data_IF_780009038593
#
_entry.id   IF_780009038593
#
_cell.length_a   1.000
_cell.length_b   1.000
_cell.length_c   1.000
_cell.angle_alpha   90.00
_cell.angle_beta   90.00
_cell.angle_gamma   90.00
#
_symmetry.space_group_name_H-M   'P 1'
#
loop_
_entity.id
_entity.type
_entity.pdbx_description
1 polymer ?
#
# COMPACT_ATOMS: atom_id res chain seq x y z
N UNK A 1 11.64 -29.59 -45.90
CA UNK A 1 11.70 -28.12 -45.80
C UNK A 1 10.32 -27.54 -45.79
N UNK A 2 9.13 -28.50 -45.41
CA UNK A 2 7.84 -28.61 -44.97
C UNK A 2 7.56 -28.47 -43.03
N UNK A 3 9.01 -29.28 -42.25
CA UNK A 3 8.79 -29.05 -40.98
C UNK A 3 9.19 -27.88 -40.73
N UNK A 4 10.54 -27.11 -40.82
CA UNK A 4 10.40 -26.16 -40.43
C UNK A 4 10.16 -24.69 -40.97
N UNK A 5 8.81 -24.80 -42.00
CA UNK A 5 8.04 -23.84 -42.74
C UNK A 5 6.66 -23.92 -41.82
N UNK A 6 6.24 -24.99 -41.27
CA UNK A 6 5.42 -25.21 -40.12
C UNK A 6 5.56 -24.43 -38.49
N UNK A 7 6.83 -24.80 -38.25
CA UNK A 7 7.53 -24.21 -36.86
C UNK A 7 7.41 -22.83 -37.23
N UNK A 8 8.06 -22.27 -38.02
CA UNK A 8 7.93 -20.87 -38.12
C UNK A 8 6.74 -20.19 -38.39
N UNK A 9 5.49 -20.80 -39.04
CA UNK A 9 4.11 -20.15 -38.77
C UNK A 9 3.56 -20.24 -37.24
N UNK A 10 3.67 -21.39 -36.61
CA UNK A 10 3.51 -21.35 -35.34
C UNK A 10 4.15 -20.64 -34.19
N UNK A 11 5.48 -20.30 -34.48
CA UNK A 11 5.93 -19.47 -33.64
C UNK A 11 5.71 -17.97 -34.00
N UNK A 12 5.30 -17.55 -35.58
CA UNK A 12 4.63 -16.39 -35.74
C UNK A 12 3.25 -16.52 -35.22
N UNK A 13 2.35 -16.97 -35.08
CA UNK A 13 0.96 -17.00 -33.98
C UNK A 13 1.53 -17.14 -32.93
N UNK A 14 2.12 -17.35 -32.60
CA UNK A 14 2.57 -17.32 -31.01
C UNK A 14 2.74 -15.67 -30.70
N UNK A 15 3.57 -15.01 -31.78
CA UNK A 15 4.19 -13.97 -31.26
C UNK A 15 2.90 -13.00 -31.72
N UNK A 16 1.74 -13.54 -32.24
CA UNK A 16 0.48 -12.16 -32.19
C UNK A 16 -0.42 -11.90 -31.03
N UNK A 17 0.09 -12.82 -30.19
CA UNK A 17 -1.24 -13.33 -29.27
C UNK A 17 -0.42 -12.36 -27.90
N UNK A 18 0.44 -10.94 -27.82
CA UNK A 18 0.93 -10.35 -26.93
C UNK A 18 -0.11 -8.93 -26.86
N UNK A 19 -1.47 -9.34 -26.69
CA UNK A 19 -2.68 -8.33 -25.95
C UNK A 19 -1.90 -7.54 -24.83
N UNK A 20 -1.87 -6.03 -25.22
CA UNK A 20 -1.24 -5.28 -24.32
C UNK A 20 -2.58 -5.49 -23.24
N UNK A 21 -2.67 -6.09 -22.14
CA UNK A 21 -3.82 -6.10 -20.79
C UNK A 21 -3.63 -4.35 -20.89
N UNK A 22 -4.40 -3.49 -21.24
CA UNK A 22 -4.57 -2.66 -20.72
C UNK A 22 -4.94 -2.44 -19.50
N UNK A 23 -4.29 -2.48 -18.47
CA UNK A 23 -4.64 -1.81 -17.21
C UNK A 23 -5.92 -1.18 -17.23
N UNK A 24 -6.88 -1.25 -16.50
CA UNK A 24 -7.65 -0.23 -16.53
C UNK A 24 -7.32 1.12 -15.01
N UNK A 25 -6.24 2.06 -16.07
CA UNK A 25 -6.39 3.33 -15.70
C UNK A 25 -7.64 4.07 -15.90
N UNK A 26 -7.68 4.84 -14.67
CA UNK A 26 -9.30 5.98 -14.92
C UNK A 26 -9.20 6.83 -16.27
N UNK A 27 -9.87 7.50 -16.39
CA UNK A 27 -9.80 8.29 -17.15
C UNK A 27 -9.10 9.62 -16.91
N UNK A 28 -8.59 9.71 -15.59
CA UNK A 28 -7.29 10.79 -15.37
C UNK A 28 -6.45 10.38 -15.31
N UNK A 29 -5.22 10.73 -15.48
CA UNK A 29 -3.97 10.14 -14.99
C UNK A 29 -3.15 10.46 -13.81
N UNK A 30 -2.45 10.06 -13.05
CA UNK A 30 -2.59 11.16 -11.96
C UNK A 30 -1.54 11.63 -11.57
N UNK A 31 -1.64 12.41 -10.77
CA UNK A 31 -0.73 14.06 -10.96
C UNK A 31 0.95 13.34 -10.81
N UNK A 32 1.20 14.00 -11.52
CA UNK A 32 3.12 14.21 -11.88
C UNK A 32 3.43 14.80 -11.21
N UNK A 33 4.47 13.81 -9.92
CA UNK A 33 5.37 14.70 -8.86
C UNK A 33 6.92 14.61 -9.17
N UNK A 34 7.99 15.47 -8.85
CA UNK A 34 9.36 15.51 -8.89
C UNK A 34 9.63 14.61 -7.86
N UNK A 35 9.74 13.64 -8.00
CA UNK A 35 10.16 12.41 -6.84
C UNK A 35 11.59 12.30 -6.52
N UNK A 36 12.07 12.78 -5.46
CA UNK A 36 13.83 12.99 -5.25
C UNK A 36 14.27 11.12 -5.76
N UNK A 37 13.72 10.72 -5.47
CA UNK A 37 13.94 9.00 -5.81
C UNK A 37 13.45 8.29 -7.05
N UNK A 38 13.22 9.21 -8.05
CA UNK A 38 12.86 8.83 -9.44
C UNK A 38 14.18 8.62 -10.03
N UNK A 39 14.85 9.95 -9.88
CA UNK A 39 16.21 9.33 -10.71
C UNK A 39 17.10 8.15 -10.61
N UNK A 40 18.09 8.12 -11.75
CA UNK A 40 19.25 6.97 -11.76
C UNK A 40 19.89 7.24 -10.44
N UNK A 41 20.61 8.00 -9.56
CA UNK A 41 21.22 8.02 -8.79
C UNK A 41 20.06 8.62 -7.78
N UNK A 42 18.98 8.82 -7.46
CA UNK A 42 17.80 9.20 -6.96
C UNK A 42 17.78 8.51 -5.55
N UNK A 43 17.57 8.98 -4.56
CA UNK A 43 17.99 8.70 -3.08
C UNK A 43 16.27 9.71 -2.09
N UNK A 44 15.73 8.74 -1.33
CA UNK A 44 15.03 9.04 -0.89
C UNK A 44 15.36 9.65 0.18
N UNK A 45 14.34 11.65 0.87
CA UNK A 45 14.78 12.21 1.76
C UNK A 45 14.06 11.73 3.50
N UNK A 46 15.60 10.99 4.10
CA UNK A 46 15.25 10.48 5.03
C UNK A 46 13.93 11.51 5.94
N UNK A 47 14.46 12.94 6.19
CA UNK A 47 13.15 13.49 6.78
C UNK A 47 11.92 13.58 6.40
N UNK A 48 11.62 13.73 5.13
CA UNK A 48 10.31 13.49 4.22
C UNK A 48 10.14 11.55 4.73
N UNK A 49 10.72 10.56 4.83
CA UNK A 49 10.20 9.43 5.41
C UNK A 49 9.50 9.51 6.80
N UNK A 50 9.88 10.02 7.11
CA UNK A 50 9.86 10.39 8.90
C UNK A 50 8.93 11.08 9.39
N UNK A 51 8.85 12.00 8.14
CA UNK A 51 7.32 12.27 8.34
C UNK A 51 5.90 11.67 8.11
N UNK A 52 6.42 10.89 6.98
CA UNK A 52 5.73 9.82 6.16
C UNK A 52 5.26 8.48 7.20
N UNK A 53 6.21 8.45 7.89
CA UNK A 53 6.01 7.49 9.13
C UNK A 53 5.27 8.15 10.15
N UNK A 54 5.53 9.28 10.82
CA UNK A 54 4.95 9.69 11.27
C UNK A 54 3.33 9.46 11.19
N UNK A 55 2.89 10.48 9.65
CA UNK A 55 1.91 10.46 9.30
C UNK A 55 1.33 8.71 9.05
N UNK A 56 1.67 8.05 8.69
CA UNK A 56 1.22 6.53 8.70
C UNK A 56 0.67 6.23 10.38
N UNK A 57 1.64 6.29 11.27
CA UNK A 57 1.11 6.02 12.65
C UNK A 57 0.01 6.58 13.14
N UNK A 58 -0.21 7.74 13.09
CA UNK A 58 -1.34 9.01 13.56
C UNK A 58 -2.45 8.79 12.90
N UNK A 59 -2.53 8.44 11.68
CA UNK A 59 -3.65 8.10 10.74
C UNK A 59 -3.85 6.91 9.54
N UNK A 60 -3.50 6.39 8.94
CA UNK A 60 -3.10 5.73 8.14
C UNK A 60 -3.10 3.82 8.81
N UNK A 61 -2.66 4.17 10.03
CA UNK A 61 -2.14 2.77 10.56
C UNK A 61 -3.62 2.09 11.04
N UNK A 62 -4.54 3.52 11.47
CA UNK A 62 -5.66 2.65 12.32
C UNK A 62 -6.96 1.72 11.27
N UNK A 63 -6.35 1.93 9.76
CA UNK A 63 -7.20 0.77 9.31
C UNK A 63 -6.61 0.48 7.95
N UNK A 64 -4.65 0.76 8.13
CA UNK A 64 -4.19 -0.10 7.06
C UNK A 64 -3.01 -0.65 7.59
N UNK A 65 -2.66 -2.03 7.44
CA UNK A 65 -1.27 -2.58 7.88
C UNK A 65 -0.01 -2.63 7.00
N UNK A 66 0.70 -2.94 7.62
CA UNK A 66 1.93 -2.64 6.96
C UNK A 66 3.02 -3.92 7.44
N UNK A 67 2.47 -5.23 7.02
CA UNK A 67 2.32 -6.65 7.78
C UNK A 67 3.73 -7.08 6.78
N UNK A 68 4.47 -6.60 6.16
CA UNK A 68 6.06 -7.11 5.93
C UNK A 68 7.04 -6.26 6.35
N UNK A 69 6.73 -5.39 7.24
CA UNK A 69 7.90 -4.53 7.44
C UNK A 69 7.98 -5.10 8.98
N UNK A 70 9.39 -4.90 9.50
CA UNK A 70 9.55 -4.96 11.01
C UNK A 70 10.25 -3.50 11.73
N UNK A 71 9.80 -3.55 13.18
CA UNK A 71 10.50 -1.79 13.79
C UNK A 71 12.20 -1.70 13.21
N UNK A 72 13.06 -3.21 12.93
CA UNK A 72 14.08 -2.58 12.89
C UNK A 72 14.33 -1.97 11.12
N UNK A 73 13.73 -2.22 10.75
CA UNK A 73 13.33 -1.56 9.33
C UNK A 73 13.36 0.01 9.15
N UNK A 74 12.70 0.60 10.71
CA UNK A 74 12.71 2.07 10.32
C UNK A 74 14.18 2.68 10.74
N UNK A 75 15.34 1.73 11.23
CA UNK A 75 16.82 2.25 11.33
C UNK A 75 17.48 1.41 10.06
N UNK A 76 16.90 1.20 9.29
CA UNK A 76 17.67 0.31 8.40
C UNK A 76 18.21 1.78 7.31
N UNK A 77 19.16 1.67 6.59
CA UNK A 77 19.80 2.42 5.40
C UNK A 77 18.78 2.30 4.37
N UNK A 78 18.31 3.63 3.78
CA UNK A 78 17.77 3.54 2.82
C UNK A 78 15.98 3.87 3.24
N UNK A 79 15.81 3.69 4.48
CA UNK A 79 14.49 3.88 4.96
C UNK A 79 14.66 5.37 6.08
N UNK A 80 13.23 5.33 6.76
CA UNK A 80 13.56 6.92 7.87
C UNK A 80 14.81 6.79 8.23
N UNK A 81 15.71 6.23 8.34
CA UNK A 81 17.25 5.36 9.47
C UNK A 81 17.01 6.47 10.51
N UNK A 82 15.76 6.52 11.66
CA UNK A 82 16.09 6.29 12.59
C UNK A 82 16.90 5.67 13.36
N UNK A 83 17.37 6.22 14.68
CA UNK A 83 18.48 5.90 15.46
C UNK A 83 17.89 4.58 16.14
N UNK A 84 19.07 3.10 16.40
CA UNK A 84 18.63 1.90 17.06
C UNK A 84 17.77 2.27 18.17
N UNK A 85 18.14 3.16 19.09
CA UNK A 85 17.65 3.80 19.87
C UNK A 85 15.92 3.89 19.88
N UNK A 86 16.13 5.37 19.02
CA UNK A 86 14.37 6.04 18.60
C UNK A 86 13.54 4.63 18.46
N UNK A 87 14.27 3.74 17.12
CA UNK A 87 13.49 2.42 16.47
C UNK A 87 12.99 1.83 17.95
N UNK A 88 13.93 1.19 18.88
CA UNK A 88 13.54 0.78 19.81
C UNK A 88 12.46 1.36 20.99
N UNK A 89 12.46 2.85 20.79
CA UNK A 89 11.29 3.65 21.67
C UNK A 89 10.09 3.19 20.76
N UNK A 90 10.23 3.47 19.78
CA UNK A 90 8.85 3.45 18.94
C UNK A 90 8.70 2.20 18.88
N UNK A 91 9.10 1.25 18.67
CA UNK A 91 8.64 -0.64 18.76
C UNK A 91 7.85 -0.33 20.48
N UNK A 92 8.40 -0.48 21.35
CA UNK A 92 7.98 -0.38 22.71
C UNK A 92 6.80 0.04 23.27
N UNK A 93 6.04 1.10 22.06
CA UNK A 93 4.85 1.77 22.25
C UNK A 93 3.54 0.99 21.61
N UNK A 94 4.15 -0.37 21.57
CA UNK A 94 2.96 -1.41 20.40
C UNK A 94 3.32 -2.49 21.72
N UNK A 95 2.12 -3.26 21.14
CA UNK A 95 2.23 -4.53 22.47
C UNK A 95 1.08 -5.64 21.45
N UNK A 96 2.65 -6.87 21.74
CA UNK A 96 2.50 -7.95 20.52
C UNK A 96 2.27 -9.14 21.62
N UNK A 97 1.08 -10.17 21.23
CA UNK A 97 1.15 -11.18 21.71
C UNK A 97 2.81 -12.25 21.39
N UNK A 98 3.27 -12.50 22.56
CA UNK A 98 4.54 -13.87 22.53
C UNK A 98 3.74 -15.01 23.32
N UNK A 99 4.81 -16.11 22.82
CA UNK A 99 4.58 -17.43 23.65
C UNK A 99 4.55 -18.19 22.95
N UNK A 100 4.25 -19.45 23.65
CA UNK A 100 3.97 -19.83 24.77
C UNK A 100 5.11 -19.85 26.00
N UNK A 101 4.77 -19.69 27.45
CA UNK A 101 5.85 -19.54 28.49
C UNK A 101 5.82 -20.99 28.76
N UNK A 102 6.43 -20.75 29.93
CA UNK A 102 6.76 -22.17 30.74
C UNK A 102 5.50 -23.20 30.95
N UNK A 103 4.00 -22.26 31.30
CA UNK A 103 3.26 -23.09 31.13
C UNK A 103 2.52 -23.37 30.37
N UNK A 104 2.39 -22.72 29.17
CA UNK A 104 1.73 -22.74 27.89
C UNK A 104 0.63 -21.61 28.08
N UNK A 105 1.03 -20.76 27.96
CA UNK A 105 -0.10 -19.36 27.98
C UNK A 105 1.09 -18.49 27.38
N UNK A 106 -0.31 -17.82 26.23
CA UNK A 106 0.34 -16.85 25.50
C UNK A 106 0.26 -15.49 26.09
N UNK A 107 0.98 -14.54 26.04
CA UNK A 107 1.37 -13.08 27.23
C UNK A 107 1.69 -12.43 26.40
N UNK A 108 1.42 -10.85 26.49
CA UNK A 108 1.29 -9.74 25.95
C UNK A 108 2.67 -8.81 26.40
N UNK A 109 3.52 -8.47 25.55
CA UNK A 109 4.94 -7.88 25.80
C UNK A 109 4.85 -6.37 24.92
N UNK A 110 5.82 -5.13 25.27
CA UNK A 110 6.10 -4.43 24.07
C UNK A 110 7.18 -5.10 23.02
N UNK A 111 6.64 -4.37 21.89
CA UNK A 111 7.19 -4.98 20.63
C UNK A 111 8.98 -4.85 20.80
N UNK A 112 9.56 -5.11 20.20
CA UNK A 112 11.29 -5.29 19.76
C UNK A 112 11.54 -4.78 18.50
N UNK A 113 12.25 -4.69 17.87
CA UNK A 113 12.91 -4.26 16.97
C UNK A 113 12.60 -5.82 15.40
N UNK A 114 12.79 -6.41 16.03
CA UNK A 114 12.24 -8.18 15.13
C UNK A 114 10.69 -8.53 15.05
N UNK A 115 9.65 -7.37 15.57
CA UNK A 115 8.99 -7.90 15.74
C UNK A 115 7.80 -7.13 14.16
N UNK A 116 6.94 -7.45 14.00
CA UNK A 116 6.26 -7.25 12.32
C UNK A 116 5.38 -5.84 13.13
N UNK A 117 5.17 -4.65 12.62
CA UNK A 117 4.31 -3.62 12.92
C UNK A 117 3.15 -4.23 13.04
N UNK A 118 2.12 -3.81 13.90
CA UNK A 118 1.48 -5.17 14.48
C UNK A 118 0.19 -4.11 13.69
N UNK A 119 -0.78 -5.24 13.48
CA UNK A 119 -2.00 -4.90 12.75
C UNK A 119 -3.05 -4.39 13.65
N UNK A 120 -4.04 -3.34 12.61
CA UNK A 120 -5.18 -2.91 13.18
C UNK A 120 -6.24 -3.76 13.59
N UNK A 121 -6.16 -4.75 12.92
CA UNK A 121 -6.98 -6.19 12.61
C UNK A 121 -6.44 -7.65 12.99
N UNK A 122 -7.45 -8.11 13.54
CA UNK A 122 -6.86 -9.35 13.69
C UNK A 122 -7.25 -10.23 12.66
N UNK A 123 -8.15 -9.94 11.87
CA UNK A 123 -8.31 -10.69 10.46
C UNK A 123 -9.57 -9.82 9.74
N UNK A 124 -9.45 -10.47 8.23
CA UNK A 124 -10.41 -9.96 7.32
C UNK A 124 -11.73 -9.82 7.97
N UNK A 125 -12.55 -10.27 8.45
CA UNK A 125 -13.78 -10.26 8.67
C UNK A 125 -13.63 -9.20 9.79
N UNK A 126 -13.02 -8.91 10.33
CA UNK A 126 -13.13 -7.70 11.41
C UNK A 126 -13.00 -6.53 11.18
N UNK A 127 -11.72 -6.32 9.97
CA UNK A 127 -11.64 -5.58 9.33
C UNK A 127 -12.44 -4.76 8.10
N UNK A 128 -13.29 -6.27 8.00
CA UNK A 128 -14.57 -5.45 6.85
C UNK A 128 -15.61 -4.95 7.78
N UNK A 129 -16.16 -5.69 8.54
CA UNK A 129 -16.97 -4.92 9.74
C UNK A 129 -16.73 -3.24 10.02
N UNK A 130 -15.54 -3.22 10.40
CA UNK A 130 -15.30 -2.12 10.79
C UNK A 130 -15.08 -0.86 9.76
N UNK A 131 -15.18 -1.42 8.69
CA UNK A 131 -14.67 -0.48 7.24
C UNK A 131 -16.04 -0.52 6.51
N UNK A 132 -17.50 -0.62 6.87
CA UNK A 132 -18.55 -0.31 5.49
C UNK A 132 -18.59 -1.80 4.55
N UNK A 133 -17.86 -2.80 5.37
CA UNK A 133 -17.91 -4.02 4.19
C UNK A 133 -16.32 -3.98 3.44
N UNK A 134 -15.83 -2.94 3.54
CA UNK A 134 -14.27 -3.14 2.48
C UNK A 134 -13.30 -3.34 2.92
N UNK A 135 -12.71 -3.72 2.92
CA UNK A 135 -11.18 -4.26 3.42
C UNK A 135 -10.06 -3.16 3.17
N UNK A 136 -9.32 -2.12 4.04
CA UNK A 136 -8.65 -1.95 3.75
C UNK A 136 -7.10 -2.57 3.05
N UNK A 137 -6.68 -1.78 2.54
CA UNK A 137 -5.17 -2.81 1.76
C UNK A 137 -4.06 -2.75 2.71
N UNK A 138 -2.94 -3.38 2.57
CA UNK A 138 -2.23 -3.43 2.92
C UNK A 138 -1.07 -2.45 2.06
N UNK A 139 -0.67 -1.87 3.13
CA UNK A 139 0.28 -0.45 2.58
C UNK A 139 1.91 -0.97 2.27
N UNK A 140 1.70 -2.11 2.47
CA UNK A 140 3.31 -2.98 2.47
C UNK A 140 4.58 -2.78 0.90
N UNK A 141 3.29 -3.17 0.31
CA UNK A 141 3.98 -3.14 -1.19
C UNK A 141 2.76 -2.21 -2.22
N UNK A 142 2.09 -1.31 -2.12
CA UNK A 142 0.65 -0.48 -2.20
C UNK A 142 1.15 0.29 -3.72
N UNK A 143 2.79 0.84 -3.40
CA UNK A 143 3.02 1.71 -3.94
C UNK A 143 3.52 0.98 -5.88
N UNK A 144 4.20 -0.48 -5.31
CA UNK A 144 4.29 -1.30 -6.28
C UNK A 144 3.08 -1.92 -7.43
N UNK A 145 2.13 -2.21 -6.51
CA UNK A 145 0.90 -3.17 -6.96
C UNK A 145 -0.34 -2.19 -7.65
N UNK A 146 0.22 -0.74 -7.78
CA UNK A 146 -0.83 0.16 -8.30
C UNK A 146 0.27 0.46 -9.84
N UNK A 147 -0.62 1.06 -10.79
CA UNK A 147 -0.41 1.63 -11.85
C UNK A 147 -0.43 3.13 -11.25
N UNK A 148 0.92 3.62 -12.08
CA UNK A 148 1.36 5.14 -11.46
C UNK A 148 2.36 5.39 -10.16
N UNK A 149 1.77 3.93 -9.51
CA UNK A 149 2.95 3.68 -8.19
C UNK A 149 3.06 5.22 -6.90
N UNK A 150 4.15 6.03 -6.78
CA UNK A 150 3.53 6.77 -5.56
C UNK A 150 2.86 7.98 -6.68
N UNK A 151 2.98 8.25 -7.70
CA UNK A 151 1.98 9.31 -8.29
C UNK A 151 0.54 8.95 -7.83
N UNK A 152 0.20 7.69 -7.96
CA UNK A 152 -1.12 7.31 -7.96
C UNK A 152 -1.80 7.53 -6.62
N UNK A 153 -0.62 7.17 -5.44
CA UNK A 153 -0.92 7.29 -4.10
C UNK A 153 -1.04 8.54 -3.97
N UNK A 154 -0.58 9.68 -4.45
CA UNK A 154 -0.07 10.43 -4.00
C UNK A 154 -1.04 11.70 -4.42
N UNK A 155 -1.90 11.10 -5.52
CA UNK A 155 -3.08 11.81 -6.57
C UNK A 155 -4.21 11.36 -5.25
N UNK A 156 -4.54 10.31 -5.22
CA UNK A 156 -5.80 9.28 -3.92
C UNK A 156 -5.41 10.41 -2.88
N UNK A 157 -4.51 10.67 -2.23
CA UNK A 157 -4.57 11.21 -0.74
C UNK A 157 -4.87 13.08 -1.24
N UNK A 158 -4.76 13.33 -2.65
CA UNK A 158 -5.36 14.90 -2.84
C UNK A 158 -6.63 14.85 -3.58
N UNK A 159 -7.20 13.57 -4.62
CA UNK A 159 -8.53 13.72 -5.11
C UNK A 159 -9.56 14.40 -4.34
N UNK A 160 -9.35 14.30 -3.11
CA UNK A 160 -10.57 14.19 -2.44
C UNK A 160 -11.39 15.68 -2.63
N UNK A 161 -13.03 16.04 -2.99
CA UNK A 161 -13.36 16.90 -3.57
C UNK A 161 -15.08 17.14 -3.11
N UNK A 162 -15.31 18.20 -3.68
CA UNK A 162 -17.13 17.83 -3.48
C UNK A 162 -17.77 17.07 -4.53
N UNK A 163 -18.63 16.19 -4.31
CA UNK A 163 -19.75 15.66 -5.41
C UNK A 163 -20.13 16.71 -6.43
N UNK A 164 -19.68 15.87 -7.99
CA UNK A 164 -20.52 16.51 -8.70
C UNK A 164 -22.25 17.08 -8.59
N UNK A 165 -22.59 18.35 -8.94
CA UNK A 165 -24.08 18.79 -8.71
C UNK A 165 -25.02 17.78 -9.23
N UNK A 166 -25.92 17.24 -8.38
CA UNK A 166 -26.59 16.17 -8.22
C UNK A 166 -26.11 15.05 -7.64
N UNK A 167 -25.12 15.04 -6.93
CA UNK A 167 -24.93 13.60 -6.79
C UNK A 167 -25.14 13.42 -5.49
N UNK A 168 -25.48 12.72 -4.51
CA UNK A 168 -26.06 12.44 -3.04
C UNK A 168 -24.99 11.44 -2.96
N UNK A 169 -23.83 11.68 -1.63
CA UNK A 169 -23.86 10.64 -1.12
C UNK A 169 -24.09 10.16 0.67
N UNK A 170 -23.93 9.08 0.77
CA UNK A 170 -24.43 8.28 2.31
C UNK A 170 -23.22 8.96 3.41
N UNK A 171 -23.85 9.09 4.69
CA UNK A 171 -22.77 9.58 5.16
C UNK A 171 -21.38 9.15 5.73
N UNK A 172 -20.49 9.72 5.77
CA UNK A 172 -19.27 9.56 6.19
C UNK A 172 -18.24 8.92 4.52
N UNK A 173 -19.32 8.87 3.59
CA UNK A 173 -18.80 8.56 2.42
C UNK A 173 -18.21 10.11 1.58
N UNK A 174 -17.43 9.97 0.74
CA UNK A 174 -16.49 11.12 0.16
C UNK A 174 -16.14 11.05 -1.36
N UNK A 175 -16.63 12.16 -1.92
CA UNK A 175 -16.08 11.47 -3.26
C UNK A 175 -14.36 11.95 -3.51
N UNK A 176 -13.92 10.91 -3.99
CA UNK A 176 -12.81 10.49 -4.82
C UNK A 176 -12.96 10.67 -6.48
N UNK A 177 -12.49 11.68 -7.06
CA UNK A 177 -12.30 12.28 -8.57
C UNK A 177 -11.41 10.80 -9.38
N UNK A 178 -10.73 10.42 -9.05
CA UNK A 178 -9.20 9.83 -9.50
C UNK A 178 -10.19 8.34 -9.84
N UNK A 179 -11.08 7.61 -8.97
CA UNK A 179 -11.74 6.73 -8.79
C UNK A 179 -13.01 6.58 -9.06
N UNK A 180 -13.82 7.41 -8.77
CA UNK A 180 -15.44 7.77 -9.64
C UNK A 180 -15.46 7.74 -10.80
N UNK A 181 -14.92 8.05 -11.53
CA UNK A 181 -14.58 8.31 -13.12
C UNK A 181 -14.23 7.09 -13.70
N UNK A 182 -13.60 6.34 -13.41
CA UNK A 182 -13.26 4.87 -13.78
C UNK A 182 -14.03 3.39 -13.60
N UNK A 183 -15.27 4.02 -12.30
CA UNK A 183 -16.32 2.86 -12.50
C UNK A 183 -17.94 2.85 -13.03
N UNK A 184 -17.99 2.76 -14.30
CA UNK A 184 -19.40 2.71 -14.17
C UNK A 184 -20.09 2.27 -13.03
N UNK A 185 -21.04 3.10 -12.49
CA UNK A 185 -21.46 2.48 -11.69
C UNK A 185 -22.75 1.62 -11.79
N UNK A 186 -22.34 0.71 -11.49
CA UNK A 186 -22.99 -0.86 -11.15
C UNK A 186 -24.19 -0.28 -10.28
N UNK A 187 -25.27 -0.17 -10.65
CA UNK A 187 -26.70 -0.25 -10.08
C UNK A 187 -27.28 -1.64 -9.52
#
# INVERSE_FOLDING_TARGET
MQITTKILIILFFLFLNFTSANSAGGEYPPIKQDWSFKSFFGKFDRSSLQRGYQVYTEVCASCHSMKYLSYRNLAEKGGPEFSEEQAKAIASNFEVTDGPNSDGEMFTRPAKLSDKFVMPYSNVEEAKLSNGGAYPPDMSVLVKARAGGADYIYSVLLGYEDPPEGMILDDGVYYLSLIHISEPTRH
#
